data_IF_224559485063
#
_entry.id   IF_224559485063
#
_cell.length_a   1.000
_cell.length_b   1.000
_cell.length_c   1.000
_cell.angle_alpha   90.00
_cell.angle_beta   90.00
_cell.angle_gamma   90.00
#
_symmetry.space_group_name_H-M   'P 1'
#
loop_
_entity.id
_entity.type
_entity.pdbx_description
1 polymer ?
#
# COMPACT_ATOMS: atom_id res chain seq x y z
N UNK A 1 16.60 23.53 -38.88
CA UNK A 1 14.95 23.66 -39.32
C UNK A 1 14.96 21.98 -38.75
N UNK A 2 14.30 22.45 -37.48
CA UNK A 2 13.94 21.22 -36.58
C UNK A 2 12.79 20.93 -36.68
N UNK A 3 11.68 20.26 -37.71
CA UNK A 3 10.38 19.81 -37.31
C UNK A 3 9.59 19.32 -36.34
N UNK A 4 9.73 19.57 -35.45
CA UNK A 4 8.84 19.06 -34.28
C UNK A 4 7.39 19.02 -34.84
N UNK A 5 7.05 17.16 -35.02
CA UNK A 5 6.00 16.98 -35.44
C UNK A 5 4.95 16.82 -33.97
N UNK A 6 4.31 17.62 -33.77
CA UNK A 6 3.36 17.72 -32.75
C UNK A 6 2.02 16.38 -33.23
N UNK A 7 2.16 15.39 -33.43
CA UNK A 7 1.25 15.01 -33.81
C UNK A 7 0.23 14.89 -32.72
N UNK A 8 -1.13 15.59 -33.41
CA UNK A 8 -2.50 15.78 -32.73
C UNK A 8 -3.05 14.49 -32.23
N UNK A 9 -3.66 14.52 -30.98
CA UNK A 9 -4.19 13.54 -30.11
C UNK A 9 -5.32 13.26 -31.26
N UNK A 10 -5.60 12.24 -31.57
CA UNK A 10 -6.58 11.25 -32.00
C UNK A 10 -8.25 12.08 -31.27
N UNK A 11 -9.55 12.53 -31.96
CA UNK A 11 -10.51 12.79 -31.07
C UNK A 11 -10.74 11.76 -30.19
N UNK A 12 -10.45 10.10 -30.58
CA UNK A 12 -10.51 9.01 -30.02
C UNK A 12 -9.79 8.96 -28.69
N UNK A 13 -8.63 9.37 -28.35
CA UNK A 13 -7.61 9.34 -27.13
C UNK A 13 -8.62 10.28 -26.64
N UNK A 14 -8.55 11.87 -27.07
CA UNK A 14 -9.04 12.96 -26.43
C UNK A 14 -10.63 12.22 -25.55
N UNK A 15 -11.04 11.80 -25.95
CA UNK A 15 -12.55 10.93 -25.66
C UNK A 15 -12.38 9.99 -24.43
N UNK A 16 -11.46 9.03 -24.91
CA UNK A 16 -11.27 7.88 -23.84
C UNK A 16 -10.41 8.66 -22.59
N UNK A 17 -9.75 9.70 -23.13
CA UNK A 17 -8.88 10.26 -21.41
C UNK A 17 -9.88 11.48 -20.96
N UNK A 18 -11.28 11.99 -21.82
CA UNK A 18 -11.97 12.21 -20.76
C UNK A 18 -12.78 11.56 -19.94
N UNK A 19 -13.48 10.28 -20.50
CA UNK A 19 -14.12 9.51 -20.12
C UNK A 19 -13.41 8.64 -18.82
N UNK A 20 -12.21 8.23 -19.14
CA UNK A 20 -11.14 8.11 -17.69
C UNK A 20 -11.64 8.95 -16.63
N UNK A 21 -10.97 10.02 -16.53
CA UNK A 21 -10.75 11.41 -15.75
C UNK A 21 -12.51 11.77 -15.56
N UNK A 22 -13.41 11.65 -16.22
CA UNK A 22 -14.98 11.63 -15.25
C UNK A 22 -15.35 10.07 -14.45
N UNK A 23 -14.66 9.52 -15.11
CA UNK A 23 -15.57 8.18 -14.45
C UNK A 23 -14.23 8.06 -12.65
N UNK A 24 -13.23 8.62 -12.82
CA UNK A 24 -12.10 8.85 -11.93
C UNK A 24 -12.96 9.96 -10.92
N UNK A 25 -13.31 10.80 -11.03
CA UNK A 25 -13.85 12.03 -10.88
C UNK A 25 -15.23 11.72 -10.32
N UNK A 26 -16.35 11.11 -11.05
CA UNK A 26 -17.73 10.64 -10.31
C UNK A 26 -17.71 8.90 -9.15
N UNK A 27 -16.48 7.92 -9.74
CA UNK A 27 -15.94 7.20 -8.62
C UNK A 27 -15.48 8.26 -7.16
N UNK A 28 -14.39 9.08 -6.98
CA UNK A 28 -14.54 9.88 -5.89
C UNK A 28 -15.65 10.41 -5.63
N UNK A 29 -16.34 11.29 -6.34
CA UNK A 29 -17.71 11.66 -6.11
C UNK A 29 -18.69 11.02 -5.21
N UNK A 30 -19.07 9.84 -6.07
CA UNK A 30 -19.81 8.47 -5.50
C UNK A 30 -19.51 8.01 -4.03
N UNK A 31 -18.44 7.84 -3.93
CA UNK A 31 -17.53 7.46 -2.49
C UNK A 31 -17.34 8.66 -1.02
N UNK A 32 -17.28 9.87 -1.81
CA UNK A 32 -17.65 11.02 -0.95
C UNK A 32 -18.70 11.15 -0.42
N UNK A 33 -19.81 11.03 -1.06
CA UNK A 33 -21.42 11.13 -1.03
C UNK A 33 -22.18 9.74 -0.56
N UNK A 34 -21.36 8.69 -0.46
CA UNK A 34 -21.46 7.57 0.38
C UNK A 34 -21.35 8.00 1.42
N UNK A 35 -19.80 8.12 1.58
CA UNK A 35 -19.43 8.29 3.19
C UNK A 35 -20.20 9.35 3.84
N UNK A 36 -20.42 10.64 3.48
CA UNK A 36 -21.57 11.52 3.56
C UNK A 36 -22.73 10.90 3.87
N UNK A 37 -23.38 10.47 3.25
CA UNK A 37 -24.75 9.72 3.58
C UNK A 37 -24.90 8.15 4.90
N UNK A 38 -23.42 7.91 5.51
CA UNK A 38 -22.96 7.02 6.59
C UNK A 38 -23.01 8.23 7.32
N UNK A 39 -22.24 9.12 7.22
CA UNK A 39 -21.79 10.11 8.49
C UNK A 39 -23.17 11.29 8.64
N UNK A 40 -23.19 10.40 9.78
CA UNK A 40 -24.29 11.68 10.85
C UNK A 40 -23.32 12.61 11.72
N UNK A 41 -21.53 12.74 11.09
CA UNK A 41 -20.37 13.52 11.48
C UNK A 41 -19.45 12.63 12.50
N UNK A 42 -20.32 11.08 12.84
CA UNK A 42 -19.47 10.36 13.49
C UNK A 42 -18.54 9.90 12.80
N UNK A 43 -17.25 9.67 12.78
CA UNK A 43 -16.35 8.47 12.41
C UNK A 43 -17.27 7.04 12.46
N UNK A 44 -16.84 6.01 11.66
CA UNK A 44 -16.89 5.04 11.60
C UNK A 44 -15.92 4.16 12.72
N UNK A 45 -16.17 3.30 13.55
CA UNK A 45 -14.92 2.84 14.12
C UNK A 45 -14.53 1.42 13.81
N UNK A 46 -14.04 1.09 13.44
CA UNK A 46 -13.77 -0.49 12.65
C UNK A 46 -12.05 -1.28 13.35
N UNK A 47 -12.54 -2.17 13.07
CA UNK A 47 -11.33 -2.90 13.59
C UNK A 47 -10.81 -3.43 12.06
N UNK A 48 -9.62 -3.04 11.63
CA UNK A 48 -8.71 -2.67 10.59
C UNK A 48 -7.40 -3.27 10.56
N UNK A 49 -6.86 -4.04 9.92
CA UNK A 49 -5.49 -4.02 9.54
C UNK A 49 -4.83 -2.47 8.74
N UNK A 50 -3.81 -1.62 8.91
CA UNK A 50 -3.62 -0.90 8.53
C UNK A 50 -2.56 -1.25 7.56
N UNK A 51 -1.83 -1.07 6.73
CA UNK A 51 -0.62 -1.14 5.96
C UNK A 51 0.15 0.06 5.36
N UNK A 52 1.31 0.07 5.47
CA UNK A 52 2.02 1.07 4.20
C UNK A 52 3.08 0.40 3.50
N UNK A 53 3.69 0.67 2.43
CA UNK A 53 4.17 0.32 1.50
C UNK A 53 5.08 1.38 1.17
N UNK A 54 6.47 0.90 1.05
CA UNK A 54 7.16 2.42 0.96
C UNK A 54 8.59 1.95 -0.12
N UNK A 55 8.98 3.06 -0.77
CA UNK A 55 10.14 2.42 -1.81
C UNK A 55 11.57 2.72 -1.03
N UNK A 56 12.15 1.76 -1.23
CA UNK A 56 13.70 1.79 -0.16
C UNK A 56 14.26 3.00 -1.27
N UNK A 57 15.31 3.59 -0.62
CA UNK A 57 16.01 4.89 -0.88
C UNK A 57 15.69 5.69 -2.12
N UNK A 58 13.92 5.92 -1.94
CA UNK A 58 13.65 6.53 -3.27
C UNK A 58 14.21 8.42 -2.94
N UNK A 59 14.87 9.08 -1.70
CA UNK A 59 15.14 10.47 -1.14
C UNK A 59 16.64 10.22 -2.33
N UNK A 60 16.94 9.01 -2.53
CA UNK A 60 18.63 8.60 -3.23
C UNK A 60 18.25 8.75 -4.85
N UNK A 61 17.61 7.98 -4.79
CA UNK A 61 17.18 7.31 -6.17
C UNK A 61 16.40 9.06 -7.15
N UNK A 62 15.46 10.08 -6.46
CA UNK A 62 15.01 10.55 -6.99
C UNK A 62 15.58 12.12 -7.27
N UNK A 63 17.30 11.98 -6.78
CA UNK A 63 18.27 12.89 -7.14
C UNK A 63 18.90 12.57 -8.32
N UNK A 64 18.70 11.23 -8.32
CA UNK A 64 19.53 10.47 -9.30
C UNK A 64 18.99 10.46 -11.07
N UNK A 65 17.63 10.11 -10.88
CA UNK A 65 16.54 10.00 -12.24
C UNK A 65 16.32 11.36 -12.37
N UNK A 66 15.92 11.34 -14.23
CA UNK A 66 15.20 12.46 -14.82
C UNK A 66 13.82 12.40 -13.96
N UNK A 67 13.16 13.73 -14.23
CA UNK A 67 11.44 14.16 -13.58
C UNK A 67 10.23 12.82 -14.13
N UNK A 68 10.94 13.13 -15.38
CA UNK A 68 9.81 11.98 -16.57
C UNK A 68 10.19 10.41 -16.23
N UNK A 69 11.38 9.98 -15.56
CA UNK A 69 11.57 8.46 -15.29
C UNK A 69 10.86 8.54 -13.84
N UNK A 70 11.27 9.35 -12.90
CA UNK A 70 10.63 9.63 -11.59
C UNK A 70 9.34 9.39 -11.57
N UNK A 71 8.28 10.27 -12.60
CA UNK A 71 7.17 9.94 -12.58
C UNK A 71 6.68 9.03 -13.03
N UNK A 72 7.17 8.14 -13.93
CA UNK A 72 6.74 6.80 -14.69
C UNK A 72 6.99 5.80 -13.58
N UNK A 73 8.16 5.77 -12.74
CA UNK A 73 8.22 5.13 -11.56
C UNK A 73 7.16 4.83 -10.34
N UNK A 74 6.52 6.57 -9.59
CA UNK A 74 5.67 6.36 -9.10
C UNK A 74 4.25 6.13 -9.73
N UNK A 75 3.95 6.45 -10.78
CA UNK A 75 2.89 5.99 -11.84
C UNK A 75 2.54 4.73 -11.69
N UNK A 76 3.98 3.79 -11.84
CA UNK A 76 3.88 2.36 -11.85
C UNK A 76 3.98 1.57 -10.55
N UNK A 77 4.31 2.35 -9.62
CA UNK A 77 4.40 1.61 -8.20
C UNK A 77 3.13 1.90 -7.70
N UNK A 78 2.14 3.13 -7.82
CA UNK A 78 1.03 3.10 -7.17
C UNK A 78 -0.03 2.06 -8.28
N UNK A 79 -0.22 2.13 -9.55
CA UNK A 79 -0.64 1.47 -10.36
C UNK A 79 -0.99 -0.40 -9.92
N UNK A 80 0.02 -0.64 -9.63
CA UNK A 80 0.32 -2.15 -9.61
C UNK A 80 -0.11 -2.51 -7.84
N UNK A 81 0.12 -1.46 -7.01
CA UNK A 81 0.41 -1.69 -5.47
C UNK A 81 -1.39 -1.64 -5.60
N UNK A 82 -2.03 -0.53 -6.06
CA UNK A 82 -3.52 -0.36 -6.31
C UNK A 82 -4.08 -1.73 -6.59
N UNK A 83 -3.77 -2.65 -7.39
CA UNK A 83 -4.30 -3.65 -8.04
C UNK A 83 -4.34 -4.39 -7.15
N UNK A 84 -2.86 -4.90 -6.55
CA UNK A 84 -2.26 -6.11 -5.73
C UNK A 84 -3.88 -5.70 -4.48
N UNK A 85 -3.82 -4.69 -4.14
CA UNK A 85 -4.66 -4.69 -2.53
C UNK A 85 -6.28 -4.68 -2.82
N UNK A 86 -6.46 -4.41 -4.40
CA UNK A 86 -7.73 -4.44 -4.58
C UNK A 86 -8.26 -5.61 -4.94
N UNK A 87 -7.57 -6.32 -5.22
CA UNK A 87 -7.77 -7.84 -6.25
C UNK A 87 -7.75 -8.73 -4.95
N UNK A 88 -7.37 -8.63 -3.63
CA UNK A 88 -7.19 -9.09 -2.25
C UNK A 88 -8.20 -8.44 -1.50
N UNK A 89 -9.50 -7.82 -1.79
CA UNK A 89 -10.67 -7.25 -1.08
C UNK A 89 -10.00 -5.97 -0.15
N UNK A 90 -9.12 -5.18 -0.08
CA UNK A 90 -8.53 -4.28 0.40
C UNK A 90 -9.29 -3.17 -0.19
N UNK A 91 -8.48 -2.39 0.72
CA UNK A 91 -8.62 -0.62 0.28
C UNK A 91 -7.49 0.40 0.12
N UNK A 92 -7.25 0.87 -0.93
CA UNK A 92 -5.94 2.13 -0.28
C UNK A 92 -6.60 3.47 -0.37
N UNK A 93 -6.32 3.56 0.80
CA UNK A 93 -6.60 4.91 1.29
C UNK A 93 -5.96 6.26 0.70
N UNK A 94 -4.60 6.07 0.74
CA UNK A 94 -3.79 7.26 -0.52
C UNK A 94 -2.73 6.95 -0.27
N UNK A 95 -1.84 7.59 -1.02
CA UNK A 95 -0.54 8.31 -1.84
C UNK A 95 0.52 8.92 -0.89
N UNK A 96 0.99 8.69 -0.65
CA UNK A 96 2.37 9.68 0.18
C UNK A 96 3.45 9.97 -0.36
N UNK A 97 3.53 10.60 -1.89
CA UNK A 97 4.58 10.48 -2.49
C UNK A 97 5.16 9.07 -2.83
N UNK A 98 6.15 8.75 -2.02
CA UNK A 98 7.14 7.34 -3.00
C UNK A 98 6.40 6.45 -1.44
N UNK A 99 5.42 6.71 -0.61
CA UNK A 99 4.54 5.44 0.02
C UNK A 99 2.69 5.17 0.10
N UNK A 100 2.47 4.36 -0.24
CA UNK A 100 0.92 4.17 -0.15
C UNK A 100 0.46 3.41 1.16
N UNK A 101 -0.57 4.02 1.56
CA UNK A 101 -1.27 3.35 2.72
C UNK A 101 -2.69 2.96 2.48
N UNK A 102 -3.00 1.86 3.17
CA UNK A 102 -3.51 1.06 2.63
C UNK A 102 -4.38 0.22 3.77
N UNK A 103 -5.40 -0.64 3.49
CA UNK A 103 -6.17 -1.15 4.96
C UNK A 103 -6.45 -2.40 4.32
N UNK A 104 -7.37 -3.47 5.17
CA UNK A 104 -7.77 -4.85 5.41
C UNK A 104 -9.00 -5.01 6.39
N UNK A 105 -9.50 -5.65 5.94
CA UNK A 105 -10.40 -6.59 6.85
C UNK A 105 -9.47 -7.95 7.85
N UNK A 106 -9.18 -8.62 6.65
CA UNK A 106 -8.60 -10.06 6.50
C UNK A 106 -7.21 -9.90 7.21
N UNK A 107 -6.43 -10.07 7.69
CA UNK A 107 -4.94 -10.40 8.28
C UNK A 107 -4.31 -10.84 7.31
N UNK A 108 -4.55 -12.14 6.82
CA UNK A 108 -4.50 -13.17 5.75
C UNK A 108 -4.09 -12.31 4.36
N UNK A 109 -4.94 -11.52 4.16
CA UNK A 109 -5.39 -10.93 3.24
C UNK A 109 -4.26 -10.10 3.14
N UNK A 110 -4.05 -9.28 4.01
CA UNK A 110 -3.29 -8.10 3.87
C UNK A 110 -1.83 -8.53 3.69
N UNK A 111 -0.92 -9.46 4.32
CA UNK A 111 -0.07 -10.29 4.69
C UNK A 111 0.45 -11.14 3.09
N UNK A 112 -0.90 -11.41 2.44
CA UNK A 112 -0.70 -11.97 1.11
C UNK A 112 -0.78 -10.94 0.22
N UNK A 113 -1.22 -9.67 0.17
CA UNK A 113 -0.90 -8.22 -0.35
C UNK A 113 0.50 -7.64 -0.34
N UNK A 114 1.18 -8.03 1.16
CA UNK A 114 2.53 -7.37 1.30
C UNK A 114 3.24 -7.98 0.15
N UNK A 115 3.28 -9.59 -0.06
CA UNK A 115 4.10 -10.53 -0.12
C UNK A 115 4.23 -10.06 -1.83
N UNK A 116 2.94 -9.94 -2.62
CA UNK A 116 2.75 -9.38 -3.74
C UNK A 116 3.39 -8.20 -4.40
N UNK A 117 3.49 -7.12 -3.27
CA UNK A 117 3.99 -6.12 -3.17
C UNK A 117 5.26 -6.04 -3.35
N UNK A 118 6.62 -7.11 -2.24
CA UNK A 118 7.43 -7.49 -2.50
C UNK A 118 7.43 -7.67 -3.76
N UNK A 119 6.94 -8.42 -4.33
CA UNK A 119 7.33 -9.49 -5.92
C UNK A 119 6.86 -8.07 -7.00
N UNK A 120 6.72 -6.98 -6.73
CA UNK A 120 6.68 -5.66 -8.17
C UNK A 120 8.24 -5.16 -8.07
N UNK A 121 9.18 -5.60 -7.33
CA UNK A 121 10.65 -5.19 -7.48
C UNK A 121 10.88 -6.35 -8.32
N UNK A 122 10.46 -7.13 -8.57
CA UNK A 122 11.06 -8.25 -9.66
C UNK A 122 10.94 -8.02 -11.24
N UNK A 123 10.44 -6.88 -11.39
CA UNK A 123 10.11 -6.21 -12.23
C UNK A 123 10.72 -4.37 -12.33
N UNK A 124 11.35 -4.37 -13.44
CA UNK A 124 11.46 -2.77 -13.57
C UNK A 124 10.34 -2.11 -13.77
N UNK A 125 10.40 -1.02 -13.33
CA UNK A 125 11.15 0.04 -12.52
C UNK A 125 11.33 0.20 -11.49
N UNK A 126 10.17 -0.78 -10.96
CA UNK A 126 10.12 -0.39 -8.95
C UNK A 126 11.40 -0.99 -8.56
N UNK A 127 11.91 0.02 -7.57
CA UNK A 127 12.92 -0.58 -6.61
C UNK A 127 12.73 -1.45 -5.76
N UNK A 128 13.66 -1.66 -5.12
CA UNK A 128 12.68 -2.86 -3.32
C UNK A 128 11.97 -1.72 -2.39
N UNK A 129 11.22 -2.78 -2.12
CA UNK A 129 10.07 -2.27 -1.15
C UNK A 129 10.30 -2.75 0.10
N UNK A 130 9.81 -2.02 1.15
CA UNK A 130 9.36 -2.33 2.27
C UNK A 130 7.91 -1.93 2.80
N UNK A 131 7.47 -3.34 3.72
CA UNK A 131 6.17 -3.14 4.23
C UNK A 131 6.17 -3.15 5.97
N UNK A 132 4.50 -2.31 6.02
CA UNK A 132 4.29 -2.48 7.56
C UNK A 132 2.82 -2.23 7.82
N UNK A 133 3.01 -3.59 8.56
CA UNK A 133 1.45 -3.64 8.55
C UNK A 133 0.64 -3.66 10.94
N UNK A 134 -0.14 -3.19 11.11
CA UNK A 134 -0.61 -3.19 11.76
C UNK A 134 -2.37 -3.20 12.01
N UNK A 135 -2.81 -4.29 13.17
CA UNK A 135 -4.04 -4.45 13.81
C UNK A 135 -4.72 -3.49 14.64
N UNK A 136 -5.95 -3.04 14.57
CA UNK A 136 -6.83 -2.98 15.66
C UNK A 136 -7.79 -1.78 15.21
N UNK A 137 -8.63 -0.80 16.39
CA UNK A 137 -9.52 -0.17 16.32
C UNK A 137 -9.04 1.56 15.39
N UNK A 138 -9.82 2.02 15.03
CA UNK A 138 -9.55 2.96 13.67
C UNK A 138 -10.79 3.72 13.75
N UNK A 139 -10.70 4.89 13.56
CA UNK A 139 -11.36 5.67 13.44
C UNK A 139 -11.37 6.31 11.56
N UNK A 140 -12.61 5.78 11.00
CA UNK A 140 -12.61 6.53 9.03
C UNK A 140 -13.69 7.61 9.23
N UNK A 141 -13.04 8.30 8.47
CA UNK A 141 -13.70 9.87 8.27
C UNK A 141 -12.89 10.48 7.24
N UNK A 142 -14.36 11.21 6.07
CA UNK A 142 -13.80 11.12 5.08
C UNK A 142 -12.89 10.34 3.89
N UNK A 143 -13.27 9.51 4.03
CA UNK A 143 -11.56 8.25 3.51
C UNK A 143 -10.55 7.92 3.59
N UNK A 144 -10.66 8.71 4.83
CA UNK A 144 -9.16 8.95 5.92
C UNK A 144 -9.30 7.61 6.91
N UNK A 145 -7.89 7.38 6.97
CA UNK A 145 -8.19 6.21 8.75
C UNK A 145 -7.17 7.37 9.55
N UNK A 146 -7.44 7.08 10.76
CA UNK A 146 -6.75 7.87 11.86
C UNK A 146 -7.20 6.32 13.03
N UNK A 147 -5.82 6.47 14.21
CA UNK A 147 -5.56 5.78 15.14
C UNK A 147 -4.64 5.73 15.41
N UNK A 148 -4.02 4.26 16.67
CA UNK A 148 -2.86 3.85 16.94
C UNK A 148 -2.05 2.79 15.70
N UNK A 149 -3.06 2.15 15.36
CA UNK A 149 -2.44 1.07 13.82
C UNK A 149 -1.70 2.24 12.84
N UNK A 150 -2.72 2.93 12.46
CA UNK A 150 -1.69 4.11 12.06
C UNK A 150 -0.57 4.16 11.67
N UNK A 151 -0.18 4.82 13.09
CA UNK A 151 0.97 5.43 13.73
C UNK A 151 1.86 3.89 14.05
N UNK A 152 1.96 2.97 14.20
CA UNK A 152 2.35 1.69 14.35
C UNK A 152 2.52 0.93 12.93
N UNK A 153 1.50 0.82 12.07
CA UNK A 153 1.82 0.16 10.99
C UNK A 153 3.30 1.35 9.92
N UNK A 154 3.12 2.68 9.80
CA UNK A 154 4.10 3.69 9.91
C UNK A 154 5.54 4.12 10.29
N UNK A 155 5.35 3.09 11.43
CA UNK A 155 6.72 3.02 12.27
C UNK A 155 7.28 1.43 11.78
N UNK A 156 6.52 0.77 11.81
CA UNK A 156 7.11 -0.87 11.16
C UNK A 156 7.57 -0.80 10.03
N UNK A 157 7.14 -0.30 8.86
CA UNK A 157 7.57 0.30 7.67
C UNK A 157 8.99 1.20 7.43
N UNK A 158 8.95 2.52 8.02
CA UNK A 158 10.14 2.81 8.13
C UNK A 158 11.35 2.23 8.85
N UNK A 159 10.58 0.93 9.65
CA UNK A 159 11.87 0.21 10.35
C UNK A 159 12.22 -1.19 9.48
N UNK A 160 11.37 -1.49 8.76
CA UNK A 160 11.78 -2.72 7.66
C UNK A 160 12.66 -2.44 6.86
N UNK A 161 13.70 -3.67 6.97
CA UNK A 161 14.79 -3.74 5.50
C UNK A 161 14.10 -3.81 4.28
N UNK A 162 14.40 -3.10 3.48
CA UNK A 162 14.30 -3.70 1.95
C UNK A 162 14.30 -5.48 1.72
N UNK A 163 12.83 -5.13 0.84
CA UNK A 163 12.63 -6.91 0.72
C UNK A 163 11.56 -7.43 2.00
N UNK A 164 11.50 -6.65 3.14
CA UNK A 164 10.61 -6.87 4.37
C UNK A 164 9.66 -6.67 4.71
N UNK A 165 8.53 -7.31 5.43
CA UNK A 165 7.48 -6.88 6.25
C UNK A 165 7.32 -7.07 7.51
N UNK A 166 7.34 -6.18 8.17
CA UNK A 166 7.23 -5.82 9.87
C UNK A 166 5.60 -5.41 9.92
N UNK A 167 5.76 -6.58 10.80
CA UNK A 167 3.88 -6.51 11.64
C UNK A 167 4.30 -6.28 12.75
N UNK A 168 2.90 -5.79 13.68
CA UNK A 168 2.35 -5.87 15.24
C UNK A 168 2.14 -7.14 15.77
N UNK A 169 1.76 -7.10 16.87
CA UNK A 169 1.62 -8.46 17.93
C UNK A 169 0.59 -8.82 17.29
N UNK A 170 -0.90 -7.96 17.01
CA UNK A 170 -1.77 -8.57 16.58
C UNK A 170 -2.24 -8.97 15.39
N UNK A 171 -1.37 -8.32 14.75
CA UNK A 171 -1.08 -9.49 13.61
C UNK A 171 -0.64 -10.59 13.24
N UNK A 172 0.52 -10.75 13.78
CA UNK A 172 1.23 -11.83 14.52
C UNK A 172 0.52 -13.01 14.68
N UNK A 173 -0.45 -12.51 15.54
CA UNK A 173 -1.56 -13.76 16.48
C UNK A 173 -2.22 -14.11 15.63
N UNK A 174 -3.12 -13.03 15.30
CA UNK A 174 -3.86 -13.82 14.13
C UNK A 174 -3.36 -14.61 12.59
N UNK A 175 -2.04 -14.51 12.50
CA UNK A 175 -1.48 -15.67 11.35
C UNK A 175 -0.43 -16.38 11.77
N UNK A 176 -0.88 -16.85 13.42
CA UNK A 176 -0.34 -17.87 14.17
C UNK A 176 -1.06 -19.43 13.91
N UNK A 177 -0.43 -19.85 13.51
CA UNK A 177 -1.15 -21.48 12.98
C UNK A 177 -1.42 -21.61 11.12
N UNK A 178 -1.17 -20.45 10.94
CA UNK A 178 -1.53 -20.35 9.04
C UNK A 178 -0.26 -20.58 8.40
N UNK A 179 -0.04 -21.99 8.10
CA UNK A 179 1.28 -22.18 7.30
C UNK A 179 1.30 -22.22 5.91
N UNK A 180 1.37 -21.07 5.75
CA UNK A 180 1.56 -20.15 4.41
C UNK A 180 2.33 -18.87 4.80
N UNK A 181 2.09 -18.49 5.82
CA UNK A 181 2.98 -17.47 6.49
C UNK A 181 4.07 -18.03 7.69
N UNK A 182 5.43 -17.45 7.89
CA UNK A 182 6.47 -17.85 8.76
C UNK A 182 6.30 -16.15 9.79
N UNK A 183 5.71 -16.19 10.76
CA UNK A 183 5.84 -15.01 11.36
C UNK A 183 7.00 -15.15 12.05
N UNK A 184 8.23 -14.09 12.56
CA UNK A 184 9.29 -14.46 13.53
C UNK A 184 9.28 -13.33 14.31
N UNK A 185 9.56 -13.46 15.76
CA UNK A 185 9.78 -12.09 16.52
C UNK A 185 11.46 -11.82 16.37
N UNK A 186 11.46 -10.29 16.25
CA UNK A 186 12.45 -9.39 15.98
C UNK A 186 12.94 -8.72 17.35
N UNK A 187 13.76 -8.26 17.31
CA UNK A 187 13.92 -7.38 18.99
C UNK A 187 13.07 -6.08 19.29
N UNK A 188 12.28 -6.06 20.36
CA UNK A 188 11.54 -4.94 20.25
C UNK A 188 12.23 -3.37 19.39
N UNK A 189 11.45 -2.51 18.63
CA UNK A 189 11.79 -1.29 18.30
C UNK A 189 11.81 0.23 19.00
N UNK A 190 12.67 0.17 18.96
CA UNK A 190 12.60 2.23 19.52
C UNK A 190 12.63 2.72 18.68
N UNK A 191 11.32 3.26 18.39
CA UNK A 191 11.06 4.13 17.07
C UNK A 191 10.41 5.43 18.26
N UNK A 192 9.90 6.53 17.28
CA UNK A 192 9.57 7.91 17.36
C UNK A 192 7.99 7.38 18.03
N UNK A 193 7.94 7.96 19.47
CA UNK A 193 6.37 7.53 19.94
C UNK A 193 6.32 6.14 20.52
N UNK A 194 7.30 5.13 20.85
CA UNK A 194 7.12 4.30 21.27
C UNK A 194 8.62 3.86 21.42
N UNK A 195 8.40 3.49 22.76
CA UNK A 195 9.40 2.83 23.35
C UNK A 195 9.37 1.08 23.75
N UNK A 196 10.75 0.24 22.53
CA UNK A 196 10.11 -1.64 22.96
C UNK A 196 9.14 -1.64 22.23
N UNK A 197 8.48 -0.74 21.22
CA UNK A 197 7.29 -1.97 20.12
C UNK A 197 7.72 -3.11 19.87
N UNK A 198 6.66 -3.86 20.26
CA UNK A 198 6.90 -5.62 19.78
C UNK A 198 6.70 -5.64 18.41
N UNK A 199 7.57 -6.68 17.59
CA UNK A 199 7.74 -6.29 16.32
C UNK A 199 7.84 -7.72 15.87
N UNK A 200 7.31 -8.40 14.64
CA UNK A 200 7.31 -9.65 14.17
C UNK A 200 7.95 -9.28 12.53
N UNK A 201 9.17 -10.08 11.81
CA UNK A 201 9.14 -10.34 10.41
C UNK A 201 8.09 -11.18 9.94
N UNK A 202 7.77 -11.18 9.37
CA UNK A 202 6.49 -11.72 8.20
C UNK A 202 7.50 -12.18 6.95
N UNK A 203 7.48 -13.42 6.52
CA UNK A 203 8.00 -14.21 5.09
C UNK A 203 7.07 -15.35 5.26
N UNK A 204 7.16 -15.72 3.67
CA UNK A 204 6.42 -16.71 3.18
C UNK A 204 7.17 -18.06 3.67
N UNK A 205 6.50 -19.47 3.97
CA UNK A 205 7.17 -20.47 3.97
C UNK A 205 7.22 -20.63 2.32
N UNK A 206 8.62 -21.33 2.45
CA UNK A 206 8.41 -21.41 0.70
C UNK A 206 8.20 -22.67 0.95
N UNK A 207 7.66 -23.34 1.23
CA UNK A 207 6.99 -24.76 0.78
C UNK A 207 5.64 -24.11 -0.31
N UNK A 208 5.42 -22.90 0.49
CA UNK A 208 3.86 -22.75 -0.18
C UNK A 208 4.02 -21.62 -1.71
N UNK A 209 5.39 -21.59 -2.21
CA UNK A 209 4.97 -20.57 -3.35
C UNK A 209 4.44 -21.68 -4.72
N UNK A 210 3.70 -22.38 -4.39
CA UNK A 210 2.84 -22.93 -5.23
C UNK A 210 1.45 -23.03 -5.53
N UNK A 211 0.96 -22.03 -4.47
CA UNK A 211 -0.02 -21.40 -4.63
C UNK A 211 -0.36 -20.12 -5.49
N UNK A 212 -0.87 -20.93 -6.24
CA UNK A 212 -0.96 -19.63 -7.53
C UNK A 212 -1.81 -18.47 -7.24
N UNK A 213 -1.08 -17.28 -7.59
CA UNK A 213 -1.72 -15.81 -7.27
C UNK A 213 -2.49 -15.74 -8.99
N UNK A 214 -3.20 -15.21 -9.05
CA UNK A 214 -4.15 -15.20 -10.14
C UNK A 214 -3.24 -14.37 -10.98
N UNK A 215 -2.79 -15.03 -12.48
CA UNK A 215 -2.02 -14.18 -13.56
C UNK A 215 -3.20 -12.95 -13.96
#
# INVERSE_FOLDING_TARGET
QMCIRDRPWSIQQMTDGLEKIQQLVWRRHLDLALARRTADGSGEHLDLVVGFADIVGYTSLSRRIGLTELQSLLDAFEARTHEIITELDGSVVKTLGDAVMFTFHDPAAAAMASIGIHRLSDTPPIPPLRVGLARGEVLTRLGDVFGEPVNIAARLCGSARQGKTLVDESVADELDGDNRFHVKHIPPLNVRGYRRLRAYALDIDRQADDVAIPE
#
